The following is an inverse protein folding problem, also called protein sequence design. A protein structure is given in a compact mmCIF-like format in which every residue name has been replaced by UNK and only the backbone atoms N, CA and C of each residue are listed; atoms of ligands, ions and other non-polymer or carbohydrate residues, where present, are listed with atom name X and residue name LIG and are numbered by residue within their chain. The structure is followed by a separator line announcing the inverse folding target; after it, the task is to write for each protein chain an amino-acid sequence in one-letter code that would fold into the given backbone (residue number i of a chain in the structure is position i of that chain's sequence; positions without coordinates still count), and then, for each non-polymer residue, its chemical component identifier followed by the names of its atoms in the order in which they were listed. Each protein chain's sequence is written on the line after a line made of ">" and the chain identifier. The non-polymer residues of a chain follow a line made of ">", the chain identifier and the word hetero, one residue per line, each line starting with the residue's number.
data_IF_410595414360
#
_entry.id   IF_410595414360
#
_cell.length_a   1.000
_cell.length_b   1.000
_cell.length_c   1.000
_cell.angle_alpha   90.00
_cell.angle_beta   90.00
_cell.angle_gamma   90.00
#
_symmetry.space_group_name_H-M   'P 1'
#
loop_
_entity.id
_entity.type
_entity.pdbx_description
1 polymer ?
#
# COMPACT_ATOMS: atom_id res chain seq x y z
N UNK A 1 6.75 16.88 -1.37
CA UNK A 1 6.76 17.77 -0.22
C UNK A 1 6.40 19.30 -0.71
N UNK A 2 6.67 19.98 -1.71
CA UNK A 2 6.83 21.46 -1.96
C UNK A 2 5.14 21.40 -2.58
N UNK A 3 4.54 20.49 -4.15
CA UNK A 3 3.32 20.33 -4.04
C UNK A 3 1.75 20.48 -3.13
N UNK A 4 2.41 19.39 -2.14
CA UNK A 4 1.44 18.97 -0.88
C UNK A 4 1.63 20.76 -0.02
N UNK A 5 2.66 21.46 0.10
CA UNK A 5 2.69 22.74 0.86
C UNK A 5 1.94 23.63 0.25
N UNK A 6 1.97 23.57 -1.03
CA UNK A 6 1.37 24.58 -2.19
C UNK A 6 -0.13 24.28 -2.20
N UNK A 7 -0.67 23.45 -1.78
CA UNK A 7 -2.27 22.99 -1.47
C UNK A 7 -2.51 23.72 -0.29
N UNK A 8 -2.00 24.06 0.72
CA UNK A 8 -2.07 24.64 1.88
C UNK A 8 -1.84 25.93 1.95
N UNK A 9 -1.48 27.10 0.88
CA UNK A 9 -1.35 28.18 1.33
C UNK A 9 -2.28 29.10 0.30
N UNK A 10 -2.90 29.67 0.73
CA UNK A 10 -4.11 30.46 0.51
C UNK A 10 -3.36 31.92 -0.23
N UNK A 11 -2.27 32.08 -0.57
CA UNK A 11 -1.58 33.05 -1.44
C UNK A 11 -1.57 33.47 -2.37
N UNK A 12 -2.39 32.45 -3.05
CA UNK A 12 -2.50 32.10 -4.80
C UNK A 12 -4.07 32.24 -4.99
N UNK A 13 -4.50 33.23 -6.18
CA UNK A 13 -6.14 32.89 -6.58
C UNK A 13 -6.43 31.79 -6.76
N UNK A 14 -5.23 30.82 -7.33
CA UNK A 14 -5.66 29.22 -7.52
C UNK A 14 -5.91 28.42 -6.13
N UNK A 15 -6.67 27.72 -6.07
CA UNK A 15 -6.52 26.31 -4.99
C UNK A 15 -6.21 25.22 -5.79
N UNK A 16 -4.81 24.98 -5.75
CA UNK A 16 -4.22 23.52 -6.01
C UNK A 16 -4.73 21.77 -5.64
N UNK A 17 -5.48 22.17 -4.76
CA UNK A 17 -6.25 20.80 -4.54
C UNK A 17 -6.39 20.29 -5.44
N UNK A 18 -7.60 20.32 -6.28
CA UNK A 18 -8.16 19.69 -7.60
C UNK A 18 -7.03 18.96 -8.21
N UNK A 19 -5.74 19.77 -8.36
CA UNK A 19 -4.71 19.70 -8.85
C UNK A 19 -3.79 18.38 -8.75
N UNK A 20 -3.92 18.64 -7.02
CA UNK A 20 -3.48 17.43 -6.30
C UNK A 20 -4.14 15.73 -6.09
N UNK A 21 -5.60 16.17 -5.93
CA UNK A 21 -6.43 15.09 -5.95
C UNK A 21 -6.07 14.11 -7.55
N UNK A 22 -6.18 15.20 -8.44
CA UNK A 22 -6.16 14.40 -9.42
C UNK A 22 -4.84 13.61 -9.76
N UNK A 23 -3.79 14.14 -9.45
CA UNK A 23 -2.11 13.35 -9.04
C UNK A 23 -2.22 12.08 -8.37
N UNK A 24 -3.08 12.27 -7.00
CA UNK A 24 -3.53 11.31 -6.39
C UNK A 24 -4.37 10.17 -7.11
N UNK A 25 -5.07 10.38 -7.79
CA UNK A 25 -6.16 9.04 -8.44
C UNK A 25 -5.01 9.07 -9.52
N UNK A 26 -4.13 9.38 -10.00
CA UNK A 26 -3.82 9.20 -10.99
C UNK A 26 -2.27 8.12 -10.48
N UNK A 27 -1.58 8.19 -9.89
CA UNK A 27 -0.97 7.48 -8.70
C UNK A 27 -1.66 6.23 -8.24
N UNK A 28 -2.81 5.86 -7.98
CA UNK A 28 -3.87 5.09 -7.60
C UNK A 28 -4.10 4.57 -8.90
N UNK A 29 -4.27 5.10 -9.98
CA UNK A 29 -4.71 3.82 -11.52
C UNK A 29 -3.31 3.46 -12.16
N UNK A 30 -1.89 3.82 -11.55
CA UNK A 30 -0.84 3.60 -11.91
C UNK A 30 -0.06 2.73 -11.46
N UNK A 31 -0.57 2.52 -10.01
CA UNK A 31 0.21 1.42 -8.87
C UNK A 31 0.20 0.14 -9.66
N UNK A 32 0.82 -0.67 -9.59
CA UNK A 32 0.94 -2.22 -9.76
C UNK A 32 0.97 -2.32 -11.13
N UNK A 33 1.19 -1.36 -11.82
CA UNK A 33 1.27 -1.50 -13.65
C UNK A 33 3.07 -1.66 -14.00
N UNK A 34 3.45 -2.51 -14.80
CA UNK A 34 4.95 -3.05 -14.90
C UNK A 34 5.60 -1.46 -15.08
N UNK A 35 5.15 -0.54 -16.53
CA UNK A 35 5.27 0.40 -16.34
C UNK A 35 5.79 1.82 -15.78
N UNK A 36 4.97 1.64 -14.55
CA UNK A 36 5.43 2.61 -13.51
C UNK A 36 5.75 2.04 -12.30
N UNK A 37 6.39 1.78 -11.96
CA UNK A 37 7.40 1.36 -10.77
C UNK A 37 7.56 2.13 -9.69
N UNK A 38 7.66 3.60 -10.23
CA UNK A 38 7.76 4.49 -9.36
C UNK A 38 6.38 5.24 -8.52
N UNK A 39 5.04 4.38 -8.97
CA UNK A 39 4.12 4.69 -8.07
C UNK A 39 3.83 4.54 -7.08
N UNK A 40 4.39 3.34 -6.62
CA UNK A 40 4.20 2.68 -4.88
C UNK A 40 4.97 3.55 -4.16
N UNK A 41 6.11 3.65 -5.02
CA UNK A 41 7.55 4.91 -3.89
C UNK A 41 7.02 6.28 -3.70
N UNK A 42 6.34 6.63 -4.97
CA UNK A 42 5.66 8.19 -4.42
C UNK A 42 4.55 7.87 -3.36
N UNK A 43 3.51 6.74 -3.57
CA UNK A 43 2.38 6.34 -2.50
C UNK A 43 2.90 6.16 -1.30
N UNK A 44 3.88 5.15 -0.94
CA UNK A 44 4.49 5.30 0.06
C UNK A 44 5.07 6.87 0.77
N UNK A 45 5.81 7.19 0.45
CA UNK A 45 5.86 8.49 0.44
C UNK A 45 5.17 9.72 1.03
N UNK A 46 4.02 9.88 -0.10
CA UNK A 46 3.31 10.39 0.44
C UNK A 46 1.85 10.04 1.44
N UNK A 47 1.75 8.67 1.76
CA UNK A 47 1.41 8.35 2.87
C UNK A 47 1.89 8.85 4.48
N UNK A 48 2.78 8.49 4.23
CA UNK A 48 3.82 9.30 5.53
C UNK A 48 3.96 10.65 5.29
N UNK A 49 3.87 11.64 4.48
CA UNK A 49 3.71 12.90 4.62
C UNK A 49 2.27 13.31 5.07
N UNK A 50 1.30 12.75 4.40
CA UNK A 50 -0.08 13.00 5.04
C UNK A 50 -0.36 12.70 6.68
N UNK A 51 -0.06 11.59 6.85
CA UNK A 51 -0.27 10.76 8.28
C UNK A 51 0.38 12.71 9.33
N UNK A 52 1.80 13.00 9.08
CA UNK A 52 2.38 14.04 9.43
C UNK A 52 1.55 14.91 9.50
N UNK A 53 1.17 15.36 8.16
CA UNK A 53 0.62 16.41 8.20
C UNK A 53 -1.15 16.90 8.45
N UNK A 54 -1.48 16.12 8.78
CA UNK A 54 -2.83 15.92 9.34
C UNK A 54 -2.49 15.85 11.00
N UNK A 55 -1.82 14.76 11.14
CA UNK A 55 -1.68 14.72 12.45
C UNK A 55 -1.22 16.04 13.88
N UNK A 56 0.03 16.75 12.78
CA UNK A 56 0.03 18.35 13.56
C UNK A 56 -0.88 19.64 13.43
N UNK A 57 -1.37 19.70 14.88
CA UNK A 57 -1.98 20.54 14.91
C UNK A 57 -1.82 21.73 14.76
N UNK A 58 -0.23 22.44 14.99
CA UNK A 58 0.24 23.42 14.16
C UNK A 58 0.04 23.69 12.88
N UNK A 59 -0.70 22.38 11.75
CA UNK A 59 -0.93 22.72 10.24
C UNK A 59 -2.46 23.47 10.35
N UNK A 60 -2.53 24.29 9.72
CA UNK A 60 -3.75 24.71 8.78
C UNK A 60 -5.21 23.85 9.18
N UNK A 61 -5.89 24.24 9.40
CA UNK A 61 -6.89 23.56 9.61
C UNK A 61 -7.49 22.67 7.71
N UNK A 62 -7.52 23.26 7.00
CA UNK A 62 -8.09 23.21 5.46
C UNK A 62 -7.10 22.20 4.51
N UNK A 63 -5.90 22.36 4.66
CA UNK A 63 -4.42 21.27 4.79
C UNK A 63 -4.77 19.91 5.74
N UNK A 64 -5.30 19.67 6.80
CA UNK A 64 -5.41 18.85 7.87
C UNK A 64 -6.73 17.36 7.18
N UNK A 65 -7.82 18.09 6.94
CA UNK A 65 -9.14 18.44 6.50
C UNK A 65 -8.62 16.94 4.84
N UNK A 66 -8.07 18.33 4.10
CA UNK A 66 -7.80 17.50 2.67
C UNK A 66 -6.53 16.80 2.60
N UNK A 67 -5.35 16.54 3.42
CA UNK A 67 -4.85 15.40 3.80
C UNK A 67 -5.08 13.81 4.18
N UNK A 68 -5.74 14.18 5.49
CA UNK A 68 -6.54 12.99 5.96
C UNK A 68 -7.81 12.19 4.61
N UNK A 69 -8.09 13.02 3.96
CA UNK A 69 -8.82 12.77 2.73
C UNK A 69 -7.86 12.15 1.61
N UNK A 70 -6.98 12.77 1.27
CA UNK A 70 -6.34 11.64 0.32
C UNK A 70 -5.88 10.56 0.96
N UNK A 71 -5.26 10.65 2.40
CA UNK A 71 -5.25 9.25 3.02
C UNK A 71 -6.39 8.10 3.05
N UNK A 72 -7.49 8.56 3.00
CA UNK A 72 -8.70 7.91 2.91
C UNK A 72 -9.29 7.22 1.73
N UNK A 73 -8.89 7.93 0.58
CA UNK A 73 -9.04 6.97 -0.77
C UNK A 73 -7.76 6.53 -0.99
N UNK A 74 -6.50 6.83 -0.79
CA UNK A 74 -5.03 5.88 -0.74
C UNK A 74 -5.61 4.55 0.12
N UNK A 75 -6.04 4.80 1.01
CA UNK A 75 -6.18 3.36 2.59
C UNK A 75 -7.33 2.79 1.57
N UNK A 76 -8.82 3.17 1.68
CA UNK A 76 -9.28 2.29 0.28
C UNK A 76 -9.42 1.68 -0.88
N UNK A 77 -8.30 2.49 -1.37
CA UNK A 77 -7.36 1.68 -2.40
C UNK A 77 -6.69 0.66 -2.09
N UNK A 78 -5.93 0.60 -1.58
CA UNK A 78 -4.98 -0.56 -1.05
C UNK A 78 -5.52 -1.85 -0.01
N UNK A 79 -6.38 -1.14 0.36
CA UNK A 79 -7.77 -2.50 0.53
C UNK A 79 -8.07 -3.29 -0.41
N UNK A 80 -8.80 -2.41 -1.52
CA UNK A 80 -9.44 -2.98 -2.87
C UNK A 80 -8.45 -3.74 -3.27
N UNK A 81 -7.18 -3.05 -3.53
CA UNK A 81 -6.26 -4.32 -4.24
C UNK A 81 -5.64 -5.80 -3.19
N UNK A 82 -5.60 -5.56 -2.07
CA UNK A 82 -5.57 -6.40 -1.04
C UNK A 82 -6.48 -7.92 -0.84
N UNK A 83 -7.48 -7.23 -1.45
CA UNK A 83 -8.98 -8.43 -1.25
C UNK A 83 -8.98 -8.93 -2.67
N UNK A 84 -8.80 -8.08 -3.59
CA UNK A 84 -8.46 -8.51 -4.87
C UNK A 84 -7.35 -9.20 -5.49
N UNK A 85 -6.28 -9.16 -4.82
CA UNK A 85 -5.55 -9.74 -5.49
C UNK A 85 -5.25 -11.26 -4.77
N UNK A 86 -5.82 -11.69 -3.13
CA UNK A 86 -6.30 -13.08 -2.88
C UNK A 86 -6.77 -14.21 -4.04
N UNK A 87 -7.40 -13.84 -5.00
CA UNK A 87 -7.60 -14.34 -5.97
C UNK A 87 -6.82 -15.36 -7.10
N UNK A 88 -5.80 -14.97 -7.46
CA UNK A 88 -5.01 -15.39 -8.38
C UNK A 88 -4.03 -16.49 -8.30
N UNK A 89 -3.60 -16.99 -7.42
CA UNK A 89 -2.78 -17.48 -7.06
C UNK A 89 -2.21 -18.96 -8.34
N UNK A 90 -3.41 -19.32 -8.97
CA UNK A 90 -3.13 -20.38 -10.20
C UNK A 90 -2.97 -19.98 -11.26
N UNK A 91 -2.81 -18.59 -11.57
CA UNK A 91 -2.07 -18.31 -12.27
C UNK A 91 -0.44 -17.80 -12.38
N UNK A 92 -0.03 -17.11 -11.15
CA UNK A 92 1.04 -17.38 -10.29
C UNK A 92 1.55 -18.58 -10.45
N UNK A 93 1.21 -19.78 -10.37
CA UNK A 93 1.72 -21.01 -10.12
C UNK A 93 1.88 -21.49 -11.42
N UNK A 94 1.37 -21.18 -12.51
CA UNK A 94 1.55 -21.15 -14.14
C UNK A 94 2.46 -20.60 -14.58
N UNK A 95 2.80 -19.40 -14.28
CA UNK A 95 3.82 -18.46 -14.49
C UNK A 95 5.18 -19.53 -14.01
N UNK A 96 5.14 -19.63 -12.98
CA UNK A 96 6.38 -20.58 -12.20
C UNK A 96 6.44 -21.75 -12.31
N UNK A 97 5.41 -22.11 -13.45
CA UNK A 97 5.89 -23.60 -13.85
C UNK A 97 6.69 -23.59 -15.16
N UNK A 98 6.65 -22.33 -16.08
CA UNK A 98 7.33 -22.28 -17.09
C UNK A 98 8.56 -21.53 -17.05
N UNK A 99 8.94 -21.08 -15.83
CA UNK A 99 10.63 -20.80 -15.53
C UNK A 99 11.54 -21.51 -14.25
N UNK A 100 12.24 -22.67 -14.87
CA UNK A 100 13.19 -23.60 -14.03
C UNK A 100 13.76 -22.48 -12.96
N UNK A 101 13.38 -22.55 -11.52
CA UNK A 101 14.58 -21.86 -10.57
C UNK A 101 14.53 -22.46 -9.35
N UNK A 102 14.99 -22.15 -8.26
CA UNK A 102 14.36 -22.52 -7.03
C UNK A 102 14.07 -21.66 -6.06
N UNK A 103 14.27 -20.39 -6.80
CA UNK A 103 13.14 -18.84 -5.79
C UNK A 103 12.46 -18.45 -6.88
N UNK A 104 10.94 -18.55 -6.30
CA UNK A 104 10.18 -18.03 -7.24
C UNK A 104 10.21 -16.76 -7.36
N UNK A 105 10.51 -15.68 -5.86
CA UNK A 105 10.49 -13.99 -6.25
C UNK A 105 11.74 -14.07 -7.54
N UNK A 106 12.81 -14.98 -7.71
CA UNK A 106 13.93 -14.60 -8.97
C UNK A 106 13.11 -15.30 -10.02
N UNK A 107 12.33 -15.67 -9.97
CA UNK A 107 11.81 -16.31 -11.22
C UNK A 107 10.53 -14.93 -11.87
N UNK A 108 9.60 -14.61 -11.23
CA UNK A 108 9.06 -13.83 -11.07
C UNK A 108 9.69 -12.32 -11.47
N UNK A 109 10.36 -12.09 -11.10
CA UNK A 109 11.77 -10.71 -11.33
C UNK A 109 12.14 -10.92 -12.54
N UNK A 110 12.72 -12.47 -12.97
CA UNK A 110 12.96 -12.47 -14.77
C UNK A 110 12.31 -12.22 -15.19
N UNK A 111 10.67 -12.69 -15.34
CA UNK A 111 10.03 -12.99 -16.41
C UNK A 111 9.08 -11.64 -16.85
N UNK A 112 9.55 -10.64 -15.47
CA UNK A 112 9.02 -9.20 -15.44
C UNK A 112 9.96 -8.17 -16.18
N UNK A 113 11.30 -8.90 -16.21
CA UNK A 113 12.31 -7.88 -16.47
C UNK A 113 12.23 -8.35 -18.16
N UNK A 114 12.25 -9.93 -18.25
CA UNK A 114 12.54 -10.17 -20.19
C UNK A 114 11.32 -9.58 -20.58
N UNK A 115 10.33 -9.36 -19.71
CA UNK A 115 8.46 -8.93 -21.04
C UNK A 115 9.14 -7.41 -21.14
N UNK A 116 9.62 -6.57 -20.32
CA UNK A 116 9.99 -5.37 -19.96
C UNK A 116 10.67 -4.92 -21.10
N UNK A 117 11.99 -5.75 -21.52
CA UNK A 117 12.86 -5.96 -22.55
C UNK A 117 12.45 -6.10 -23.92
N UNK A 118 11.69 -7.10 -23.87
CA UNK A 118 11.03 -7.53 -24.94
C UNK A 118 9.89 -5.99 -25.46
N UNK A 119 9.24 -5.49 -24.35
CA UNK A 119 8.39 -4.56 -25.19
C UNK A 119 9.06 -3.32 -25.47
N UNK A 120 10.92 -3.33 -24.78
CA UNK A 120 10.91 -1.83 -25.03
C UNK A 120 11.59 -1.44 -26.45
N UNK A 121 11.44 -2.09 -27.23
CA UNK A 121 11.53 -2.48 -28.95
C UNK A 121 10.28 -1.47 -29.56
N UNK A 122 9.23 -1.60 -28.93
CA UNK A 122 7.98 -0.78 -29.28
C UNK A 122 7.85 0.53 -28.13
N UNK A 123 8.22 0.23 -27.06
CA UNK A 123 8.50 1.68 -26.15
C UNK A 123 9.97 1.80 -25.47
N UNK A 124 10.85 3.03 -25.80
CA UNK A 124 11.64 2.70 -25.18
C UNK A 124 11.64 3.15 -23.87
N UNK A 125 10.46 3.72 -23.50
CA UNK A 125 10.68 4.30 -22.06
C UNK A 125 10.86 3.00 -20.96
N UNK A 126 10.54 2.38 -21.07
CA UNK A 126 10.21 0.75 -20.51
C UNK A 126 11.57 0.31 -19.69
N UNK A 127 12.77 0.79 -21.06
CA UNK A 127 14.32 0.22 -19.98
C UNK A 127 14.70 1.17 -18.64
N UNK A 128 13.57 2.51 -18.74
CA UNK A 128 13.85 3.12 -17.53
C UNK A 128 13.00 2.34 -16.44
N UNK A 129 11.81 1.65 -16.69
CA UNK A 129 11.17 0.92 -15.89
C UNK A 129 11.76 0.28 -15.05
N UNK A 130 12.50 -1.20 -16.17
CA UNK A 130 13.24 -1.55 -16.14
C UNK A 130 14.45 -1.60 -15.27
N UNK A 131 15.06 -0.27 -15.75
CA UNK A 131 16.70 -0.41 -14.83
C UNK A 131 15.55 0.24 -13.52
N UNK A 132 14.67 0.77 -13.20
CA UNK A 132 14.11 1.46 -11.93
C UNK A 132 13.69 -0.21 -10.75
N UNK A 133 13.18 -1.17 -11.53
CA UNK A 133 12.75 -2.48 -10.27
C UNK A 133 14.35 -2.77 -10.42
N UNK A 134 15.45 -2.84 -11.04
CA UNK A 134 16.50 -3.49 -10.37
C UNK A 134 17.03 -2.70 -9.32
N UNK A 135 17.13 -1.29 -9.57
CA UNK A 135 17.91 -0.79 -8.53
C UNK A 135 16.65 -0.91 -7.10
N UNK A 136 15.66 -0.45 -7.23
CA UNK A 136 14.72 -0.85 -5.71
C UNK A 136 15.00 -2.48 -5.74
N UNK A 137 14.83 -3.42 -6.30
CA UNK A 137 15.71 -5.07 -5.65
C UNK A 137 16.95 -5.01 -4.96
N UNK A 138 17.78 -4.35 -5.61
CA UNK A 138 19.05 -4.39 -5.08
C UNK A 138 19.10 -3.49 -4.09
N UNK A 139 18.07 -1.83 -3.83
CA UNK A 139 17.91 -1.69 -2.05
C UNK A 139 17.49 -2.31 -1.32
N UNK A 140 16.10 -3.20 -2.01
CA UNK A 140 15.71 -3.88 -0.54
C UNK A 140 16.54 -4.70 -0.21
N UNK A 141 17.15 -5.06 -1.13
CA UNK A 141 17.71 -6.52 -0.64
C UNK A 141 19.30 -6.29 0.56
N UNK A 142 19.52 -4.75 0.03
CA UNK A 142 20.77 -4.06 1.26
C UNK A 142 20.11 -4.07 2.24
N UNK A 143 18.62 -3.27 2.42
CA UNK A 143 17.88 -2.78 3.54
C UNK A 143 17.63 -4.27 4.61
N UNK A 144 17.28 -4.99 3.91
CA UNK A 144 16.74 -6.27 4.72
C UNK A 144 18.15 -6.88 5.36
N UNK A 145 19.20 -6.95 4.44
CA UNK A 145 20.31 -7.21 5.40
C UNK A 145 20.87 -6.28 6.08
N UNK A 146 21.01 -4.95 6.16
CA UNK A 146 21.65 -3.91 6.87
C UNK A 146 20.17 -4.07 8.56
N UNK A 147 18.99 -3.78 7.91
CA UNK A 147 18.15 -4.19 9.19
C UNK A 147 18.45 -5.85 10.52
N UNK A 148 18.95 -6.34 9.38
CA UNK A 148 18.92 -8.06 10.54
C UNK A 148 20.23 -7.91 11.08
N UNK A 149 21.60 -7.12 10.32
CA UNK A 149 22.38 -6.75 11.54
C UNK A 149 22.07 -5.71 12.63
N UNK A 150 21.24 -5.14 12.34
CA UNK A 150 21.07 -4.06 13.88
C UNK A 150 20.47 -4.94 14.91
N UNK A 151 19.59 -5.32 14.40
CA UNK A 151 18.33 -6.33 15.03
C UNK A 151 19.52 -6.96 15.85
N UNK A 152 20.44 -7.76 15.53
CA UNK A 152 21.26 -8.77 16.02
C UNK A 152 22.27 -7.58 17.23
N UNK A 153 23.21 -6.50 16.42
CA UNK A 153 23.87 -6.05 17.33
C UNK A 153 22.38 -5.73 18.84
N UNK A 154 21.42 -5.17 18.61
CA UNK A 154 20.64 -4.96 19.69
C UNK A 154 20.07 -5.96 20.81
N UNK A 155 20.13 -6.86 20.39
CA UNK A 155 19.94 -7.85 21.12
C UNK A 155 20.95 -8.53 21.92
N UNK A 156 22.45 -8.37 21.49
CA UNK A 156 23.68 -8.87 22.60
C UNK A 156 23.86 -7.73 23.58
N UNK A 157 23.22 -6.16 22.94
CA UNK A 157 23.63 -5.26 24.29
C UNK A 157 22.36 -5.46 25.17
N UNK A 158 21.44 -6.08 25.52
CA UNK A 158 19.94 -6.01 26.15
C UNK A 158 20.14 -7.50 27.55
N UNK A 159 21.08 -8.14 27.49
CA UNK A 159 21.76 -9.35 28.04
C UNK A 159 20.92 -9.76 29.35
N UNK A 160 19.57 -9.49 29.80
CA UNK A 160 18.59 -9.94 30.65
C UNK A 160 16.88 -9.92 30.40
N UNK A 161 16.93 -11.20 30.05
CA UNK A 161 16.08 -11.99 30.67
C UNK A 161 15.98 -13.50 29.21
N UNK A 162 15.33 -14.52 30.10
CA UNK A 162 15.54 -15.48 29.40
C UNK A 162 14.39 -16.28 28.00
N UNK A 163 14.65 -17.54 28.05
CA UNK A 163 14.51 -18.07 26.37
C UNK A 163 12.70 -18.03 26.30
N UNK A 164 12.28 -17.26 25.58
CA UNK A 164 10.69 -17.51 25.01
C UNK A 164 10.58 -17.22 23.65
N UNK A 165 10.26 -18.89 23.17
CA UNK A 165 9.13 -18.47 22.21
C UNK A 165 10.11 -18.48 20.77
N UNK A 166 10.65 -19.71 20.15
CA UNK A 166 11.15 -20.20 18.93
C UNK A 166 9.69 -20.12 18.02
N UNK A 167 9.74 -19.10 17.07
CA UNK A 167 9.20 -19.45 15.48
C UNK A 167 10.11 -19.36 14.85
N UNK A 168 10.91 -20.57 14.16
CA UNK A 168 11.88 -20.48 13.38
C UNK A 168 12.16 -18.75 12.62
N UNK A 169 13.15 -18.17 13.63
CA UNK A 169 14.23 -17.46 13.43
C UNK A 169 15.19 -17.56 11.86
N UNK A 170 14.96 -17.13 10.68
CA UNK A 170 16.05 -17.07 9.99
C UNK A 170 17.08 -16.73 10.69
N UNK A 171 18.29 -17.06 10.48
CA UNK A 171 19.70 -16.99 11.26
C UNK A 171 19.89 -15.66 10.09
N UNK A 172 20.47 -14.74 11.01
CA UNK A 172 21.39 -13.43 10.59
C UNK A 172 21.96 -13.81 9.10
N UNK A 173 22.75 -14.84 9.45
CA UNK A 173 24.11 -15.33 8.28
C UNK A 173 22.94 -15.85 7.15
N UNK A 174 21.45 -16.54 7.29
CA UNK A 174 21.43 -17.34 6.51
C UNK A 174 20.28 -15.41 5.43
N UNK A 175 19.72 -14.86 6.08
CA UNK A 175 19.50 -13.48 5.77
C UNK A 175 20.36 -12.75 4.93
N UNK A 176 21.43 -13.01 4.95
CA UNK A 176 22.55 -12.36 4.55
C UNK A 176 23.36 -13.01 3.52
N UNK A 177 23.00 -14.22 3.44
CA UNK A 177 23.73 -15.57 2.12
C UNK A 177 22.48 -15.17 0.80
N UNK A 178 21.37 -15.15 1.43
CA UNK A 178 20.23 -15.02 0.53
C UNK A 178 20.04 -13.49 0.23
N UNK A 179 20.47 -12.59 0.52
CA UNK A 179 20.70 -11.10 0.03
C UNK A 179 21.52 -10.86 -1.26
N UNK A 180 22.65 -11.64 -0.64
CA UNK A 180 23.86 -11.90 -1.53
C UNK A 180 23.47 -12.47 -2.82
N UNK A 181 22.70 -13.66 -2.59
CA UNK A 181 22.39 -14.31 -3.73
C UNK A 181 21.69 -13.56 -4.77
N UNK A 182 20.51 -12.89 -3.69
CA UNK A 182 19.62 -11.84 -5.06
C UNK A 182 20.41 -10.89 -5.68
N UNK A 183 21.66 -10.01 -5.00
CA UNK A 183 22.49 -8.84 -5.37
C UNK A 183 23.27 -9.64 -6.72
N UNK A 184 23.93 -11.33 -6.30
CA UNK A 184 24.43 -11.43 -7.86
C UNK A 184 23.28 -11.75 -8.66
N UNK A 185 22.42 -12.08 -8.44
CA UNK A 185 21.75 -12.41 -9.75
C UNK A 185 21.00 -11.36 -10.45
N UNK A 186 20.45 -10.04 -9.50
CA UNK A 186 20.84 -8.80 -10.14
C UNK A 186 22.03 -8.18 -10.89
N UNK A 187 22.92 -8.63 -10.35
CA UNK A 187 24.15 -7.85 -10.88
C UNK A 187 24.87 -9.07 -12.37
N UNK A 188 24.67 -10.30 -12.48
CA UNK A 188 24.18 -11.09 -13.58
C UNK A 188 23.47 -10.51 -14.62
N UNK A 189 22.11 -10.02 -14.56
CA UNK A 189 21.44 -9.78 -15.51
C UNK A 189 21.79 -7.93 -15.65
N UNK A 190 22.29 -7.04 -14.99
CA UNK A 190 23.17 -5.96 -15.89
C UNK A 190 23.93 -6.61 -16.64
N UNK A 191 24.73 -7.50 -16.38
CA UNK A 191 26.29 -7.85 -17.07
C UNK A 191 25.73 -8.75 -18.09
N UNK A 192 25.02 -9.57 -18.62
CA UNK A 192 24.63 -10.00 -19.55
C UNK A 192 23.91 -9.36 -21.00
N UNK A 193 23.51 -7.83 -20.77
CA UNK A 193 22.91 -6.74 -21.35
C UNK A 193 24.35 -6.50 -22.31
N UNK A 194 24.97 -6.94 -23.10
CA UNK A 194 25.14 -5.90 -24.53
C UNK A 194 24.48 -7.03 -25.88
N UNK A 195 23.64 -6.09 -26.65
CA UNK A 195 23.46 -5.88 -28.08
C UNK A 195 23.01 -7.12 -28.95
N UNK A 196 21.70 -6.34 -29.42
CA UNK A 196 21.21 -6.42 -30.55
C UNK A 196 21.46 -7.72 -31.57
N UNK A 197 20.99 -8.99 -30.74
CA UNK A 197 21.30 -10.38 -31.60
C UNK A 197 19.83 -10.90 -31.16
N UNK A 198 18.67 -10.62 -30.97
CA UNK A 198 17.78 -11.85 -30.91
C UNK A 198 16.63 -11.78 -32.48
N UNK A 199 17.33 -12.44 -33.22
CA UNK A 199 16.50 -12.53 -34.46
C UNK A 199 16.44 -13.82 -34.98
N UNK A 200 16.08 -14.56 -33.60
CA UNK A 200 15.38 -15.91 -33.52
C UNK A 200 14.84 -16.31 -31.98
N UNK A 201 14.46 -15.88 -31.74
CA UNK A 201 13.36 -16.62 -30.47
C UNK A 201 12.39 -16.92 -31.08
N UNK A 202 12.38 -18.37 -31.10
CA UNK A 202 11.22 -19.32 -31.69
C UNK A 202 10.47 -18.87 -30.65
N UNK A 203 9.29 -19.03 -31.05
CA UNK A 203 7.90 -19.12 -30.46
C UNK A 203 7.81 -20.07 -28.96
N UNK A 204 7.64 -19.07 -28.01
CA UNK A 204 7.74 -19.31 -26.55
C UNK A 204 6.49 -18.72 -25.90
N UNK A 205 5.88 -19.64 -25.32
CA UNK A 205 4.83 -18.82 -24.54
C UNK A 205 5.46 -17.77 -23.29
N UNK A 206 5.45 -16.09 -23.85
CA UNK A 206 5.71 -15.40 -23.34
C UNK A 206 4.91 -14.96 -22.27
N UNK A 207 5.27 -14.40 -21.21
CA UNK A 207 4.21 -13.60 -20.02
C UNK A 207 3.44 -12.80 -21.02
N UNK A 208 2.15 -12.32 -20.58
CA UNK A 208 1.58 -11.14 -21.39
C UNK A 208 1.40 -10.08 -20.66
N UNK A 209 0.92 -8.96 -21.18
CA UNK A 209 0.33 -7.85 -19.85
C UNK A 209 -0.30 -7.93 -19.20
N UNK A 210 -0.67 -9.09 -18.74
CA UNK A 210 -2.19 -9.07 -17.68
C UNK A 210 -1.64 -10.03 -16.34
N UNK A 211 -0.60 -11.00 -17.42
CA UNK A 211 0.74 -11.47 -16.59
C UNK A 211 1.88 -10.58 -15.47
N UNK A 212 2.09 -10.19 -16.53
CA UNK A 212 3.06 -8.76 -15.51
C UNK A 212 2.67 -7.98 -14.91
N UNK A 213 1.55 -7.54 -15.19
CA UNK A 213 0.63 -7.01 -13.61
C UNK A 213 0.02 -8.06 -12.78
N UNK A 214 -0.26 -9.13 -12.92
CA UNK A 214 -0.62 -9.79 -11.75
C UNK A 214 1.18 -10.24 -11.14
N UNK A 215 2.76 -10.53 -11.45
CA UNK A 215 3.84 -10.80 -10.82
C UNK A 215 3.68 -9.16 -10.45
N UNK A 216 3.76 -8.02 -10.79
CA UNK A 216 4.18 -6.90 -10.36
C UNK A 216 2.80 -6.64 -9.06
N UNK A 217 1.80 -7.05 -9.12
CA UNK A 217 0.73 -7.10 -7.73
C UNK A 217 1.34 -7.82 -6.43
N UNK A 218 1.69 -9.26 -7.11
CA UNK A 218 2.39 -10.44 -6.20
C UNK A 218 3.45 -9.80 -5.49
N UNK A 219 4.18 -9.01 -6.14
CA UNK A 219 5.83 -8.78 -5.53
C UNK A 219 5.39 -7.45 -4.92
N UNK A 220 4.73 -6.69 -5.39
CA UNK A 220 4.33 -5.48 -4.53
C UNK A 220 3.22 -5.94 -3.00
N UNK A 221 2.43 -7.18 -2.96
CA UNK A 221 1.94 -7.21 -1.93
C UNK A 221 3.31 -7.78 -0.33
N UNK A 222 4.39 -8.15 -1.26
CA UNK A 222 5.17 -8.30 -0.26
C UNK A 222 5.81 -7.26 0.47
N UNK A 223 5.90 -6.11 -0.38
CA UNK A 223 6.53 -4.76 0.54
C UNK A 223 5.95 -4.16 1.42
N UNK A 224 6.50 -3.39 1.93
CA UNK A 224 6.24 -2.62 3.46
C UNK A 224 5.04 -1.68 2.94
N UNK A 225 4.43 -1.32 1.85
CA UNK A 225 3.52 -0.65 1.47
C UNK A 225 2.29 -0.98 1.46
N UNK A 226 2.33 -1.87 0.86
CA UNK A 226 1.10 -2.97 1.27
C UNK A 226 0.73 -3.33 2.53
N UNK A 227 1.12 -3.42 3.00
CA UNK A 227 1.14 -4.06 4.61
C UNK A 227 0.92 -2.55 5.48
N UNK A 228 0.97 -1.15 4.78
CA UNK A 228 0.70 -0.09 5.49
C UNK A 228 -0.73 0.64 5.94
N UNK A 229 -1.66 -0.49 4.74
CA UNK A 229 -3.20 -0.24 5.42
C UNK A 229 -3.42 -0.15 6.82
N UNK A 230 -3.08 -1.26 7.67
CA UNK A 230 -3.75 -1.23 9.19
C UNK A 230 -2.83 -0.12 10.15
N UNK A 231 -1.70 0.57 9.90
CA UNK A 231 -1.09 1.53 10.17
C UNK A 231 -2.08 2.85 9.90
N UNK A 232 -2.31 3.28 8.51
CA UNK A 232 -3.05 4.22 8.01
C UNK A 232 -4.90 4.02 8.80
N UNK A 233 -5.33 3.07 9.07
CA UNK A 233 -6.94 2.63 9.49
C UNK A 233 -6.45 3.33 10.68
N UNK A 234 -5.46 2.73 11.49
CA UNK A 234 -4.99 3.25 13.17
C UNK A 234 -5.11 4.43 13.39
N UNK A 235 -4.12 5.40 12.22
CA UNK A 235 -4.45 6.64 12.44
C UNK A 235 -5.22 7.36 12.27
N UNK A 236 -6.76 6.80 11.17
CA UNK A 236 -7.83 7.73 11.34
C UNK A 236 -8.58 7.19 12.36
N UNK A 237 -8.30 6.00 13.10
CA UNK A 237 -8.95 6.26 14.18
C UNK A 237 -9.10 6.81 15.41
N UNK A 238 -7.68 7.18 14.95
CA UNK A 238 -7.19 8.17 16.57
C UNK A 238 -7.33 9.55 16.53
N UNK A 239 -7.70 9.83 15.10
CA UNK A 239 -8.36 11.49 14.43
C UNK A 239 -9.81 11.40 15.13
N UNK A 240 -10.43 10.20 15.10
CA UNK A 240 -12.00 10.82 15.63
C UNK A 240 -12.02 10.79 17.35
N UNK A 241 -10.91 10.84 17.86
CA UNK A 241 -10.83 11.49 19.08
C UNK A 241 -10.46 12.90 19.30
N UNK A 242 -10.33 13.46 18.22
CA UNK A 242 -9.98 15.15 18.20
C UNK A 242 -10.66 16.17 18.33
N UNK A 243 -10.62 17.55 18.76
CA UNK A 243 -11.74 18.31 19.22
C UNK A 243 -12.34 18.75 18.15
N UNK A 244 -11.07 19.24 16.98
CA UNK A 244 -12.03 19.58 15.40
C UNK A 244 -13.07 18.81 14.76
N UNK A 245 -14.39 19.43 15.25
CA UNK A 245 -15.34 18.72 14.41
C UNK A 245 -14.92 18.33 13.32
N UNK A 246 -14.59 18.86 12.05
CA UNK A 246 -14.45 19.39 10.56
C UNK A 246 -13.05 17.60 10.72
N UNK A 247 -12.53 18.07 11.38
CA UNK A 247 -11.25 16.77 11.26
C UNK A 247 -12.14 15.56 11.14
N UNK A 248 -13.11 15.25 12.63
CA UNK A 248 -13.73 14.47 12.84
C UNK A 248 -14.82 13.60 11.93
N UNK A 249 -15.30 14.64 11.50
CA UNK A 249 -16.32 13.97 10.40
C UNK A 249 -15.85 13.89 8.72
N UNK A 250 -14.65 14.16 8.40
CA UNK A 250 -13.48 13.99 7.49
C UNK A 250 -13.47 12.72 7.81
N UNK A 251 -12.48 11.98 8.93
CA UNK A 251 -12.24 10.58 9.41
C UNK A 251 -13.40 10.04 9.42
N UNK A 252 -14.57 10.05 10.25
CA UNK A 252 -15.55 9.13 9.77
C UNK A 252 -15.91 8.86 8.34
N UNK A 253 -16.04 9.93 7.35
CA UNK A 253 -16.40 9.86 5.63
C UNK A 253 -15.55 9.17 4.98
N UNK A 254 -13.98 9.33 5.45
CA UNK A 254 -12.52 8.17 4.97
C UNK A 254 -13.30 6.67 5.95
N UNK A 255 -13.08 6.35 6.77
CA UNK A 255 -13.87 5.22 7.40
C UNK A 255 -15.37 4.53 6.36
N UNK A 256 -15.99 5.34 6.24
CA UNK A 256 -17.41 5.10 5.28
C UNK A 256 -16.49 4.46 3.93
N UNK A 257 -15.39 5.22 3.02
CA UNK A 257 -14.93 4.44 1.66
C UNK A 257 -14.30 3.44 1.41
N UNK A 258 -13.26 3.54 2.74
CA UNK A 258 -12.85 2.15 3.26
C UNK A 258 -14.25 1.11 3.94
N UNK A 259 -14.88 0.98 4.25
CA UNK A 259 -15.77 0.01 4.52
C UNK A 259 -16.69 -0.44 3.44
N UNK A 260 -16.98 0.98 2.49
CA UNK A 260 -17.92 0.52 1.31
C UNK A 260 -16.81 -0.11 0.05
N UNK A 261 -15.56 -0.36 0.12
CA UNK A 261 -14.71 -1.27 -0.25
C UNK A 261 -14.90 -2.47 0.08
N UNK A 262 -14.50 -2.75 1.65
CA UNK A 262 -14.41 -4.04 2.48
C UNK A 262 -15.65 -3.26 3.77
N UNK A 263 -16.47 -4.27 3.84
CA UNK A 263 -16.99 -4.24 4.85
C UNK A 263 -16.62 -5.39 6.17
N UNK A 264 -15.96 -6.51 5.45
CA UNK A 264 -15.35 -7.18 7.19
C UNK A 264 -14.25 -6.34 7.60
N UNK A 265 -14.12 -5.11 7.66
CA UNK A 265 -13.11 -4.44 8.34
C UNK A 265 -14.31 -3.53 9.68
N UNK A 266 -15.57 -3.39 9.44
CA UNK A 266 -16.24 -3.04 10.57
C UNK A 266 -16.83 -4.59 11.80
N UNK A 267 -15.43 -5.88 11.39
CA UNK A 267 -15.81 -6.86 12.76
C UNK A 267 -14.79 -6.81 13.33
N UNK A 268 -13.57 -5.68 13.13
CA UNK A 268 -12.59 -5.15 14.00
C UNK A 268 -12.89 -4.55 15.38
N UNK A 269 -12.67 -4.83 16.35
CA UNK A 269 -13.02 -4.55 17.81
C UNK A 269 -12.59 -2.45 18.04
N UNK A 270 -11.37 -2.53 16.91
CA UNK A 270 -11.23 -1.03 17.30
C UNK A 270 -12.37 0.16 16.52
N UNK A 271 -12.58 -0.64 14.84
CA UNK A 271 -13.64 0.22 14.43
C UNK A 271 -14.91 0.25 14.90
N UNK A 272 -15.51 -0.91 15.50
CA UNK A 272 -16.82 -1.01 16.10
C UNK A 272 -16.94 0.25 17.54
N UNK A 273 -15.64 0.48 17.97
CA UNK A 273 -15.37 1.47 19.70
C UNK A 273 -15.25 2.57 18.80
N UNK A 274 -14.66 2.83 17.28
CA UNK A 274 -14.34 4.16 16.97
C UNK A 274 -16.23 5.10 16.21
N UNK A 275 -16.63 3.63 15.75
CA UNK A 275 -18.38 4.20 14.99
C UNK A 275 -18.67 4.61 15.81
N UNK A 276 -19.18 3.48 16.72
CA UNK A 276 -19.85 3.64 17.93
C UNK A 276 -19.87 4.84 19.40
N UNK A 277 -18.71 5.17 19.36
CA UNK A 277 -18.22 6.55 20.10
C UNK A 277 -18.69 7.36 19.28
N UNK A 278 -18.81 7.63 18.02
CA UNK A 278 -19.10 8.78 16.78
C UNK A 278 -20.74 8.69 16.57
N UNK A 279 -21.47 7.68 17.42
CA UNK A 279 -23.09 8.05 16.85
C UNK A 279 -23.46 8.71 17.88
N UNK A 280 -22.96 8.75 19.05
CA UNK A 280 -23.01 9.89 20.43
C UNK A 280 -21.99 11.13 20.31
N UNK A 281 -21.99 11.58 19.51
CA UNK A 281 -21.15 13.10 19.02
C UNK A 281 -21.94 13.96 19.28
N UNK A 282 -21.05 15.23 19.97
CA UNK A 282 -21.73 16.73 19.88
C UNK A 282 -22.27 17.12 19.02
N UNK A 283 -21.56 16.89 17.76
CA UNK A 283 -21.62 17.34 16.88
C UNK A 283 -22.75 16.86 15.82
N UNK A 284 -23.89 17.28 15.21
CA UNK A 284 -24.61 16.82 14.39
C UNK A 284 -24.11 16.45 13.37
N UNK A 285 -22.68 16.99 12.08
CA UNK A 285 -22.57 16.21 11.08
C UNK A 285 -21.59 15.19 11.15
N UNK A 286 -20.64 14.94 12.74
CA UNK A 286 -20.58 14.03 12.82
C UNK A 286 -21.29 12.69 13.13
N UNK A 287 -22.26 13.11 13.69
CA UNK A 287 -23.81 11.74 14.29
C UNK A 287 -23.84 11.53 12.54
N UNK A 288 -24.23 12.25 11.66
CA UNK A 288 -24.87 12.31 10.67
C UNK A 288 -23.46 11.17 9.75
N UNK A 289 -22.30 11.70 10.11
CA UNK A 289 -20.90 10.70 9.04
C UNK A 289 -21.24 9.28 9.33
N UNK A 290 -21.69 8.82 10.64
CA UNK A 290 -21.62 7.54 11.38
C UNK A 290 -22.71 7.02 11.08
N UNK A 291 -24.03 7.84 11.37
CA UNK A 291 -25.23 6.62 10.25
C UNK A 291 -25.07 6.58 8.96
N UNK A 292 -24.54 7.66 8.24
CA UNK A 292 -24.73 7.03 6.59
C UNK A 292 -23.34 5.75 6.41
N UNK A 293 -22.09 5.85 7.46
CA UNK A 293 -21.07 4.53 7.52
C UNK A 293 -21.98 3.18 7.96
N UNK A 294 -22.50 3.17 9.16
CA UNK A 294 -23.54 2.29 9.31
C UNK A 294 -24.59 1.68 8.26
N UNK A 295 -25.33 2.75 7.91
CA UNK A 295 -26.60 2.66 6.90
C UNK A 295 -25.82 1.72 5.65
N UNK A 296 -24.95 2.37 4.97
CA UNK A 296 -24.41 1.55 3.87
C UNK A 296 -23.73 0.17 4.20
N UNK A 297 -23.39 0.11 5.58
CA UNK A 297 -22.87 -1.43 6.04
C UNK A 297 -23.94 -2.58 6.12
N UNK A 298 -25.18 -2.27 7.05
CA UNK A 298 -26.43 -2.83 7.45
C UNK A 298 -26.90 -3.43 5.63
N UNK A 299 -27.31 -2.21 4.93
CA UNK A 299 -27.10 -3.13 3.47
C UNK A 299 -26.23 -3.53 2.33
N UNK A 300 -25.16 -3.90 3.04
CA UNK A 300 -24.02 -4.70 2.12
C UNK A 300 -24.27 -6.17 3.07
N UNK A 301 -23.80 -6.13 4.46
CA UNK A 301 -24.27 -7.52 5.30
C UNK A 301 -25.59 -7.18 6.37
N UNK A 302 -26.43 -7.92 6.22
CA UNK A 302 -27.83 -7.93 6.57
C UNK A 302 -27.98 -8.92 7.88
N UNK A 303 -26.73 -10.16 8.21
CA UNK A 303 -26.74 -10.53 9.02
C UNK A 303 -25.96 -9.86 10.14
N UNK A 304 -25.49 -8.78 10.42
CA UNK A 304 -25.18 -8.05 11.14
C UNK A 304 -26.28 -6.82 11.74
N UNK A 305 -26.75 -6.58 10.85
CA UNK A 305 -28.04 -5.96 11.23
C UNK A 305 -28.48 -5.87 12.92
N UNK A 306 -29.45 -6.85 13.51
CA UNK A 306 -29.12 -6.75 14.39
C UNK A 306 -27.97 -6.42 15.80
N UNK A 307 -27.11 -6.22 15.37
CA UNK A 307 -26.14 -6.17 16.58
C UNK A 307 -26.53 -4.24 16.37
N UNK A 308 -26.81 -3.61 14.98
CA UNK A 308 -26.05 -2.28 15.42
C UNK A 308 -27.67 -1.72 15.15
N UNK A 309 -29.13 -1.78 15.48
CA UNK A 309 -30.28 -2.06 15.32
C UNK A 309 -30.93 -1.05 16.61
N UNK A 310 -30.11 -1.73 17.79
CA UNK A 310 -30.86 -0.64 19.00
C UNK A 310 -30.12 0.38 18.87
N UNK A 311 -28.90 0.52 18.81
CA UNK A 311 -28.16 1.69 18.48
C UNK A 311 -28.53 2.88 16.95
N UNK A 312 -28.98 2.82 16.14
CA UNK A 312 -29.72 2.93 15.27
C UNK A 312 -30.85 3.51 15.77
N UNK A 313 -31.55 2.78 16.22
CA UNK A 313 -33.30 3.18 16.73
C UNK A 313 -32.92 4.58 17.97
N UNK A 314 -32.04 4.44 18.73
CA UNK A 314 -31.58 5.58 19.79
C UNK A 314 -31.38 6.68 19.18
N UNK A 315 -31.52 7.38 18.16
CA UNK A 315 -31.07 8.05 16.68
C UNK A 315 -32.35 8.76 16.57
N UNK A 316 -33.45 7.88 16.36
CA UNK A 316 -34.38 8.14 15.63
C UNK A 316 -35.95 8.79 16.53
N UNK A 317 -35.19 8.51 17.72
CA UNK A 317 -35.98 9.11 19.16
C UNK A 317 -35.40 10.22 19.84
#
# INVERSE_FOLDING_TARGET
>A
TLFLHRCGSKQGEEDYRPLFENFVQDLLSTVNKPEWPAAELLLSLLGRLLVHQFSNKQTEMALRVASLDYLGTVAARLRKDAVTSKMDQRSIDRILQQSPGNDETQQLQKALLDYLEDSADTDASLVFARKFYIAQWFRDSTTEAEKSMRNQNQKDDDSSDGPQHAKEIETTGEIMQRAEKRKKFLRNIIKTTPAHFATLKMNSDTVDYEDSCLIVRYLASMRPFAQSFDIYLTQILRVLGESAIAVRTKAMKCLSEVVAVDPSILARSDMQRGVHGRLMDNSTSVREAAVELLGRFVLSRPQLTEQYYDMLIERIL
#
